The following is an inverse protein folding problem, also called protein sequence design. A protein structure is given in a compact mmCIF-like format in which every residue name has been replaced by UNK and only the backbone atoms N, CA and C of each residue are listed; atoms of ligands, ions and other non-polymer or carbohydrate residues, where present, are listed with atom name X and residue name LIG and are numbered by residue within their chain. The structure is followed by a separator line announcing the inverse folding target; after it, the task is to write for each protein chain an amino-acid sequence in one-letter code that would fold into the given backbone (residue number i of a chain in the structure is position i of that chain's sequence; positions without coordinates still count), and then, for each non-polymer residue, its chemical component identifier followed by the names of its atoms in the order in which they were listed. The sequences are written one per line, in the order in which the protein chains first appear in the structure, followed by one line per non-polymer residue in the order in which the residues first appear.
data_IF_213678575372
#
_entry.id   IF_213678575372
#
_cell.length_a   1.000
_cell.length_b   1.000
_cell.length_c   1.000
_cell.angle_alpha   90.00
_cell.angle_beta   90.00
_cell.angle_gamma   90.00
#
_symmetry.space_group_name_H-M   'P 1'
#
loop_
_entity.id
_entity.type
_entity.pdbx_description
1 polymer ?
#
# COMPACT_ATOMS: atom_id res chain seq x y z
N UNK A 1 23.18 -6.01 -4.48
CA UNK A 1 24.60 -6.18 -3.15
C UNK A 1 24.24 -5.24 -2.10
N UNK A 2 24.66 -5.55 -1.12
CA UNK A 2 24.83 -4.62 -0.08
C UNK A 2 25.84 -3.57 0.22
N UNK A 3 26.07 -2.46 0.52
CA UNK A 3 27.18 -1.59 1.07
C UNK A 3 28.17 -2.53 2.26
N UNK A 4 28.85 -2.97 2.33
CA UNK A 4 29.23 -3.48 4.14
C UNK A 4 28.06 -4.24 5.05
N UNK A 5 26.75 -4.38 4.32
CA UNK A 5 26.03 -4.49 5.57
C UNK A 5 24.80 -4.05 5.66
N UNK A 6 25.31 -2.22 5.57
CA UNK A 6 24.49 -0.89 5.96
C UNK A 6 23.23 -1.08 5.30
N UNK A 7 23.25 -0.94 3.91
CA UNK A 7 21.76 -0.65 2.65
C UNK A 7 21.73 -1.78 1.31
N UNK A 8 20.53 -1.25 0.43
CA UNK A 8 21.33 -1.86 -0.59
C UNK A 8 21.43 -1.01 -1.70
N UNK A 9 21.95 -0.85 -2.82
CA UNK A 9 22.56 0.14 -4.04
C UNK A 9 21.53 0.04 -4.68
N UNK A 10 21.20 1.16 -5.33
CA UNK A 10 19.89 1.66 -6.32
C UNK A 10 19.77 0.79 -7.11
N UNK A 11 20.70 0.63 -7.77
CA UNK A 11 20.36 -1.11 -9.23
C UNK A 11 21.62 -1.33 -9.01
N UNK A 12 21.82 -2.48 -9.82
CA UNK A 12 23.24 -3.79 -10.05
C UNK A 12 24.40 -2.69 -11.03
N UNK A 13 25.65 -2.77 -9.95
CA UNK A 13 26.91 -2.23 -10.35
C UNK A 13 26.63 -0.49 -10.48
N UNK A 14 25.44 -0.22 -9.62
CA UNK A 14 25.56 1.11 -8.97
C UNK A 14 26.75 1.26 -7.84
N UNK A 15 27.32 2.67 -7.82
CA UNK A 15 28.37 2.84 -6.51
C UNK A 15 27.69 2.71 -5.23
N UNK A 16 29.10 2.37 -4.52
CA UNK A 16 28.78 2.13 -3.09
C UNK A 16 27.73 3.55 -2.22
N UNK A 17 27.60 4.52 -2.83
CA UNK A 17 26.86 5.66 -1.81
C UNK A 17 25.56 6.17 -2.46
N UNK A 18 25.22 5.06 -3.47
CA UNK A 18 23.75 5.20 -4.24
C UNK A 18 22.75 4.22 -3.18
N UNK A 19 21.68 4.73 -3.57
CA UNK A 19 20.17 3.78 -2.17
C UNK A 19 19.15 4.54 -3.50
N UNK A 20 17.93 3.80 -2.68
CA UNK A 20 16.58 3.87 -3.47
C UNK A 20 16.12 3.58 -2.10
N UNK A 21 14.89 4.14 -1.67
CA UNK A 21 13.50 3.90 -0.93
C UNK A 21 12.90 2.65 -1.53
N UNK A 22 12.79 1.55 -0.55
CA UNK A 22 12.37 0.13 -1.40
C UNK A 22 10.90 0.33 -0.87
N UNK A 23 9.68 0.63 -0.83
CA UNK A 23 8.73 0.98 -0.57
C UNK A 23 8.06 -0.06 -1.06
N UNK A 24 8.46 -0.76 -2.01
CA UNK A 24 7.32 -1.78 -2.38
C UNK A 24 7.47 -3.40 -1.46
N UNK A 25 8.54 -2.92 -0.85
CA UNK A 25 8.77 -3.79 0.41
C UNK A 25 7.46 -4.79 1.23
N UNK A 26 6.67 -3.56 1.29
CA UNK A 26 5.42 -3.57 2.40
C UNK A 26 4.82 -4.83 1.39
N UNK A 27 4.41 -4.85 0.24
CA UNK A 27 3.71 -6.17 -0.09
C UNK A 27 4.57 -7.74 0.80
N UNK A 28 5.89 -7.91 0.39
CA UNK A 28 6.18 -9.02 1.37
C UNK A 28 5.67 -9.27 2.92
N UNK A 29 5.51 -7.99 3.19
CA UNK A 29 5.28 -7.98 4.49
C UNK A 29 3.74 -8.24 4.91
N UNK A 30 2.71 -7.47 3.64
CA UNK A 30 1.48 -7.79 4.03
C UNK A 30 1.10 -9.24 3.87
N UNK A 31 1.21 -9.74 2.67
CA UNK A 31 1.01 -11.16 2.55
C UNK A 31 2.13 -12.23 3.05
N UNK A 32 3.19 -11.48 3.84
CA UNK A 32 3.75 -12.64 4.81
C UNK A 32 4.81 -13.65 4.51
N UNK A 33 5.11 -13.27 3.27
CA UNK A 33 6.07 -14.58 2.34
C UNK A 33 7.60 -14.46 3.47
N UNK A 34 8.01 -13.08 3.86
CA UNK A 34 8.86 -12.73 4.60
C UNK A 34 10.21 -12.95 4.24
N UNK A 35 10.32 -12.93 2.66
CA UNK A 35 11.36 -13.04 1.57
C UNK A 35 12.19 -12.02 1.65
N UNK A 36 12.00 -10.90 2.23
CA UNK A 36 13.18 -10.08 2.20
C UNK A 36 12.92 -9.11 3.75
N UNK A 37 12.74 -10.12 5.02
CA UNK A 37 12.90 -9.27 6.20
C UNK A 37 13.83 -8.41 6.75
N UNK A 38 15.16 -9.33 6.24
CA UNK A 38 16.66 -8.38 6.53
C UNK A 38 16.50 -7.25 5.66
N UNK A 39 16.15 -7.39 4.52
CA UNK A 39 16.62 -5.80 3.79
C UNK A 39 15.49 -4.88 4.73
N UNK A 40 14.19 -5.45 4.27
CA UNK A 40 13.32 -4.27 4.96
C UNK A 40 13.84 -3.58 6.88
N UNK A 41 14.73 -4.34 7.23
CA UNK A 41 14.94 -4.05 8.55
C UNK A 41 16.17 -3.21 8.57
N UNK A 42 17.47 -3.55 7.79
CA UNK A 42 18.52 -3.03 7.36
C UNK A 42 18.22 -1.10 6.88
N UNK A 43 17.12 -1.61 5.77
CA UNK A 43 16.76 -0.22 5.22
C UNK A 43 15.98 0.86 6.12
N UNK A 44 15.20 0.25 6.82
CA UNK A 44 14.48 0.87 7.91
C UNK A 44 15.28 1.68 8.85
N UNK A 45 16.81 0.94 9.39
CA UNK A 45 17.94 1.89 9.81
C UNK A 45 18.31 3.17 9.28
N UNK A 46 18.81 2.47 8.09
CA UNK A 46 19.31 3.58 7.28
C UNK A 46 18.49 4.59 6.54
N UNK A 47 17.25 4.54 6.57
CA UNK A 47 16.57 5.75 6.39
C UNK A 47 16.09 6.34 7.00
N UNK A 48 16.66 6.34 8.16
CA UNK A 48 16.37 7.53 9.63
C UNK A 48 17.53 8.37 9.34
N UNK A 49 18.43 7.82 9.19
CA UNK A 49 20.08 9.07 8.55
C UNK A 49 19.70 9.10 7.31
N UNK A 50 18.73 9.34 6.57
CA UNK A 50 18.49 10.16 5.12
C UNK A 50 17.13 10.80 5.02
N UNK A 51 16.67 11.43 6.05
CA UNK A 51 15.47 11.47 6.58
C UNK A 51 15.41 13.14 6.14
N UNK A 52 14.96 14.11 5.62
CA UNK A 52 14.81 15.85 5.50
C UNK A 52 13.92 15.97 6.01
N UNK A 53 13.77 17.33 5.82
CA UNK A 53 12.61 18.09 6.31
C UNK A 53 11.41 18.15 6.40
N UNK A 54 10.96 17.45 4.92
CA UNK A 54 9.69 17.65 4.62
C UNK A 54 9.69 15.78 3.88
N UNK A 55 10.31 14.49 4.32
CA UNK A 55 10.58 13.66 4.03
C UNK A 55 11.71 12.99 3.52
N UNK A 56 11.04 11.26 3.23
CA UNK A 56 12.50 10.58 2.76
C UNK A 56 12.52 10.85 1.10
N UNK A 57 13.92 11.61 0.87
CA UNK A 57 13.76 10.92 -0.88
C UNK A 57 13.75 9.75 -1.26
N UNK A 58 13.76 9.91 -2.89
CA UNK A 58 13.02 8.77 -3.09
C UNK A 58 14.28 7.99 -3.52
N UNK A 59 15.38 8.68 -3.53
CA UNK A 59 16.65 8.41 -3.99
C UNK A 59 17.96 8.88 -3.46
N UNK A 60 19.54 8.40 -4.13
CA UNK A 60 20.03 9.27 -3.93
C UNK A 60 20.33 10.58 -4.99
N UNK A 61 19.50 10.33 -6.16
CA UNK A 61 19.89 11.48 -7.08
C UNK A 61 19.68 12.46 -7.06
N UNK A 62 18.97 13.00 -5.92
CA UNK A 62 18.18 14.12 -5.54
C UNK A 62 17.53 14.06 -4.38
N UNK A 63 16.62 14.91 -4.18
CA UNK A 63 15.68 15.62 -2.94
C UNK A 63 14.25 15.08 -3.12
N UNK A 64 13.72 14.59 -4.55
CA UNK A 64 13.00 14.18 -5.06
C UNK A 64 11.93 13.51 -4.25
N UNK A 65 10.63 13.69 -3.48
CA UNK A 65 9.63 12.61 -2.39
C UNK A 65 8.58 12.66 -3.41
N UNK A 66 8.09 11.01 -2.96
CA UNK A 66 6.94 10.66 -3.01
C UNK A 66 6.45 10.08 -2.05
N UNK A 67 5.35 11.04 -1.37
CA UNK A 67 5.04 11.38 0.13
C UNK A 67 3.90 10.06 0.14
N UNK A 68 3.24 9.31 -0.70
CA UNK A 68 2.41 8.11 -0.54
C UNK A 68 3.76 7.15 -0.54
N UNK A 69 4.40 6.89 -1.22
CA UNK A 69 5.78 5.74 -0.83
C UNK A 69 6.45 5.92 0.48
N UNK A 70 6.68 6.95 0.95
CA UNK A 70 7.41 7.30 1.80
C UNK A 70 6.16 7.02 3.52
N UNK A 71 4.88 7.16 3.17
CA UNK A 71 4.06 6.48 3.88
C UNK A 71 3.89 4.86 3.64
N UNK A 72 3.94 4.59 2.85
CA UNK A 72 4.13 3.05 2.42
C UNK A 72 5.49 2.41 3.23
N UNK A 73 6.58 2.73 3.52
CA UNK A 73 7.85 2.70 3.80
C UNK A 73 7.74 2.57 5.39
N UNK A 74 7.03 4.23 6.02
CA UNK A 74 6.62 4.04 7.50
C UNK A 74 5.60 3.17 8.04
N UNK A 75 4.77 2.34 7.11
CA UNK A 75 3.99 1.04 7.43
C UNK A 75 4.94 -0.02 7.53
N UNK A 76 5.88 0.15 7.01
CA UNK A 76 7.00 -1.07 7.40
C UNK A 76 7.64 -1.21 8.69
N UNK A 77 7.49 -0.09 9.59
CA UNK A 77 8.10 0.22 10.80
C UNK A 77 7.96 -0.61 11.35
N UNK A 78 9.12 -0.88 12.76
CA UNK A 78 8.82 -2.13 13.42
C UNK A 78 8.42 -1.41 14.71
N UNK A 79 8.60 -0.39 14.44
CA UNK A 79 8.22 -0.01 15.77
C UNK A 79 7.11 1.50 15.99
N UNK A 80 6.15 2.05 16.47
CA UNK A 80 5.71 3.24 16.51
C UNK A 80 6.34 4.02 16.72
N UNK A 81 7.64 3.99 17.29
CA UNK A 81 8.51 5.44 17.31
C UNK A 81 9.09 5.81 16.28
N UNK A 82 9.21 4.51 15.55
CA UNK A 82 9.88 5.02 14.11
C UNK A 82 9.26 4.90 12.56
N UNK A 83 7.92 4.34 13.01
CA UNK A 83 6.57 5.01 12.26
C UNK A 83 6.68 6.66 12.17
N UNK A 84 6.48 6.92 13.39
CA UNK A 84 6.47 8.36 14.03
C UNK A 84 7.42 9.21 13.10
N UNK A 85 8.50 8.76 13.58
CA UNK A 85 9.61 9.60 12.57
C UNK A 85 10.02 9.76 11.10
N UNK A 86 9.04 8.35 10.43
CA UNK A 86 9.36 8.71 8.82
C UNK A 86 7.89 9.53 8.38
N UNK A 87 6.57 9.64 9.49
CA UNK A 87 5.50 10.13 9.10
C UNK A 87 5.13 11.61 9.54
N UNK A 88 6.07 11.99 10.63
CA UNK A 88 6.13 13.83 10.71
C UNK A 88 6.44 14.38 10.01
N UNK A 89 7.94 13.97 9.32
CA UNK A 89 8.29 14.91 8.14
C UNK A 89 7.03 14.93 6.93
N UNK A 90 6.38 14.08 6.72
CA UNK A 90 5.30 14.01 5.69
C UNK A 90 3.92 14.95 5.87
N UNK A 91 3.71 14.74 7.66
CA UNK A 91 2.75 15.58 7.64
C UNK A 91 3.00 16.77 7.91
N UNK A 92 4.50 17.62 8.38
CA UNK A 92 4.98 18.97 8.25
C UNK A 92 4.96 19.22 6.66
N UNK A 93 5.08 18.44 5.66
CA UNK A 93 4.95 18.50 4.76
C UNK A 93 3.68 19.29 4.00
N UNK A 94 2.61 18.27 4.35
CA UNK A 94 1.42 18.88 4.18
C UNK A 94 0.25 19.67 4.92
N UNK A 95 1.14 20.24 5.99
CA UNK A 95 0.75 21.24 6.20
C UNK A 95 1.48 22.52 6.08
N UNK A 96 2.49 22.44 5.66
CA UNK A 96 2.86 23.57 5.47
C UNK A 96 3.57 23.65 3.67
N UNK A 97 3.25 22.82 3.00
CA UNK A 97 3.52 23.15 1.62
C UNK A 97 2.42 24.00 1.23
N UNK A 98 2.73 25.21 0.18
CA UNK A 98 1.92 26.00 -0.51
C UNK A 98 1.04 25.32 -1.99
N UNK A 99 1.24 24.06 -1.71
CA UNK A 99 0.39 23.79 -2.74
C UNK A 99 -0.86 22.63 -1.96
N UNK A 100 -1.02 22.62 -1.39
CA UNK A 100 -1.61 21.75 -0.18
C UNK A 100 -3.14 21.44 -0.95
N UNK A 101 -3.85 22.53 -1.34
CA UNK A 101 -5.05 21.92 -2.29
C UNK A 101 -5.31 22.18 -3.55
N UNK A 102 -5.27 21.35 -4.34
CA UNK A 102 -4.93 19.81 -4.11
C UNK A 102 -3.45 19.60 -3.63
N UNK A 103 -3.24 18.87 -2.62
CA UNK A 103 -1.79 18.07 -1.96
C UNK A 103 -1.18 17.86 -3.08
N UNK A 104 0.15 17.46 -3.70
CA UNK A 104 1.15 16.57 -4.25
C UNK A 104 1.25 15.50 -3.49
N UNK A 105 1.00 14.51 -4.12
CA UNK A 105 1.89 13.22 -3.66
C UNK A 105 3.60 13.71 -3.84
N UNK A 106 3.80 14.75 -5.10
CA UNK A 106 5.34 14.98 -5.58
C UNK A 106 5.68 15.81 -5.15
N UNK A 107 7.05 16.09 -4.26
CA UNK A 107 7.46 16.97 -3.51
C UNK A 107 8.88 17.26 -3.68
N UNK A 108 9.38 18.03 -2.98
CA UNK A 108 11.00 18.27 -2.90
C UNK A 108 11.32 18.10 -1.16
N UNK A 109 11.72 16.90 -0.50
CA UNK A 109 11.99 16.47 0.77
C UNK A 109 12.66 17.62 1.39
N UNK A 110 13.65 18.60 0.67
CA UNK A 110 14.31 19.87 1.56
C UNK A 110 13.69 20.70 1.81
N UNK A 111 12.38 21.79 0.61
CA UNK A 111 11.86 23.16 1.05
C UNK A 111 10.45 22.53 0.94
N UNK A 112 9.50 21.14 0.87
CA UNK A 112 7.97 21.32 0.82
C UNK A 112 7.60 21.55 -0.86
N UNK A 113 8.53 21.99 -1.39
CA UNK A 113 7.82 22.25 -2.80
C UNK A 113 7.32 21.07 -3.79
N UNK A 114 6.55 21.48 -3.83
CA UNK A 114 5.77 20.86 -5.06
C UNK A 114 6.54 20.45 -6.00
N UNK A 115 6.57 19.14 -6.82
CA UNK A 115 7.34 18.81 -7.87
C UNK A 115 5.89 18.54 -8.86
N UNK A 116 6.08 18.25 -9.99
CA UNK A 116 5.33 17.96 -11.14
C UNK A 116 3.45 17.42 -10.95
N UNK A 117 3.28 16.69 -9.97
CA UNK A 117 2.29 15.87 -10.45
C UNK A 117 0.91 17.10 -8.70
N UNK A 118 -0.19 16.64 -9.23
CA UNK A 118 -1.02 17.09 -8.13
C UNK A 118 -2.45 16.76 -7.83
N UNK A 119 -3.18 15.61 -7.14
CA UNK A 119 -4.71 15.44 -7.36
C UNK A 119 -4.41 14.51 -8.29
N UNK A 120 -3.87 13.34 -7.67
CA UNK A 120 -3.20 12.09 -8.08
C UNK A 120 -4.27 11.33 -7.01
N UNK A 121 -4.90 10.04 -7.14
CA UNK A 121 -5.48 9.18 -6.35
C UNK A 121 -4.38 8.35 -5.13
N UNK A 122 -3.28 8.40 -5.79
CA UNK A 122 -1.92 7.91 -5.16
C UNK A 122 -1.60 8.49 -4.21
N UNK A 123 -2.60 9.43 -3.71
CA UNK A 123 -2.11 10.04 -1.64
C UNK A 123 -2.88 8.90 -1.10
N UNK A 124 -4.01 7.99 -1.85
CA UNK A 124 -4.95 6.85 -0.82
C UNK A 124 -3.52 6.27 -0.33
N UNK A 125 -2.45 6.04 -0.54
CA UNK A 125 -0.78 5.76 -0.06
C UNK A 125 -1.12 6.08 1.73
N UNK A 126 -1.56 6.91 1.95
CA UNK A 126 -1.09 7.84 2.96
C UNK A 126 -1.44 6.56 4.21
N UNK A 127 -3.04 5.91 3.81
CA UNK A 127 -3.27 5.05 4.74
C UNK A 127 -2.67 3.30 4.89
N UNK A 128 -1.84 3.55 3.90
CA UNK A 128 -0.97 2.13 4.01
C UNK A 128 -0.82 1.11 5.73
N UNK A 129 -0.76 1.94 6.19
CA UNK A 129 -0.73 1.92 7.87
C UNK A 129 -1.96 1.02 8.63
N UNK A 130 -2.70 1.91 7.88
CA UNK A 130 -4.33 1.53 8.73
C UNK A 130 -5.08 0.50 7.77
N UNK A 131 -4.13 0.36 6.20
CA UNK A 131 -4.54 -0.86 5.16
C UNK A 131 -3.91 -1.94 5.96
N UNK A 132 -2.50 -2.09 6.34
CA UNK A 132 -1.74 -2.93 6.74
C UNK A 132 -2.41 -3.63 8.20
N UNK A 133 -3.04 -2.68 8.90
CA UNK A 133 -3.25 -3.08 10.34
C UNK A 133 -5.02 -4.20 10.03
N UNK A 134 -5.77 -3.36 9.67
CA UNK A 134 -7.48 -4.21 8.98
C UNK A 134 -6.57 -5.25 8.19
N UNK A 135 -6.39 -5.36 7.53
CA UNK A 135 -5.54 -6.79 6.63
C UNK A 135 -5.38 -7.79 7.48
N UNK A 136 -4.51 -7.57 8.21
CA UNK A 136 -4.15 -8.62 9.16
C UNK A 136 -4.95 -8.38 10.06
N UNK A 137 -5.82 -7.81 10.80
CA UNK A 137 -7.12 -8.23 11.52
C UNK A 137 -8.18 -9.13 10.94
N UNK A 138 -8.26 -9.19 9.70
CA UNK A 138 -9.14 -9.99 8.78
C UNK A 138 -10.48 -8.85 9.12
N UNK A 139 -10.48 -7.57 9.07
CA UNK A 139 -11.48 -6.50 9.02
C UNK A 139 -11.42 -5.62 8.08
N UNK A 140 -11.02 -6.08 7.09
CA UNK A 140 -11.27 -5.66 5.52
C UNK A 140 -12.52 -6.02 4.88
N UNK A 141 -13.78 -5.66 5.17
CA UNK A 141 -14.49 -6.04 4.23
C UNK A 141 -14.26 -5.03 2.53
N UNK A 142 -13.63 -5.83 1.93
CA UNK A 142 -13.35 -5.16 0.72
C UNK A 142 -14.75 -5.07 -0.10
N UNK A 143 -15.60 -5.59 0.21
CA UNK A 143 -16.91 -6.08 -0.87
C UNK A 143 -16.73 -6.87 -1.80
N UNK A 144 -15.54 -7.35 -2.15
CA UNK A 144 -15.43 -8.34 -2.51
C UNK A 144 -15.30 -9.26 -2.20
N UNK A 145 -16.06 -10.37 -2.18
CA UNK A 145 -16.21 -11.62 -1.03
C UNK A 145 -15.38 -12.25 -1.73
N UNK A 146 -14.22 -12.80 -0.54
CA UNK A 146 -13.63 -13.99 -1.53
C UNK A 146 -14.06 -15.00 -1.63
N UNK A 147 -13.81 -15.77 -2.22
CA UNK A 147 -14.92 -17.07 -2.53
C UNK A 147 -13.90 -17.72 -1.40
N UNK A 148 -14.84 -18.20 -0.32
CA UNK A 148 -14.49 -18.69 0.94
C UNK A 148 -14.34 -20.36 0.84
N UNK A 149 -13.01 -20.31 0.36
CA UNK A 149 -12.47 -21.72 0.46
C UNK A 149 -12.01 -21.86 1.97
N UNK A 150 -13.42 -22.18 2.39
CA UNK A 150 -13.75 -22.61 3.94
C UNK A 150 -14.25 -23.97 4.46
N UNK A 151 -13.40 -24.97 4.48
CA UNK A 151 -13.85 -26.04 4.85
C UNK A 151 -13.99 -25.30 6.49
N UNK A 152 -14.95 -24.96 6.86
CA UNK A 152 -15.32 -24.69 7.91
C UNK A 152 -16.50 -26.09 8.47
N UNK A 153 -15.69 -27.70 9.03
CA UNK A 153 -16.79 -28.19 9.66
C UNK A 153 -17.29 -27.71 10.83
N UNK A 154 -18.49 -27.43 10.95
CA UNK A 154 -19.03 -27.18 11.94
C UNK A 154 -20.95 -27.71 11.81
N UNK A 155 -20.99 -28.65 12.16
CA UNK A 155 -22.77 -29.37 12.53
C UNK A 155 -23.79 -29.34 11.40
N UNK A 156 -23.91 -29.69 10.63
CA UNK A 156 -25.27 -29.64 10.11
C UNK A 156 -26.26 -28.34 9.44
N UNK A 157 -26.63 -28.50 8.56
CA UNK A 157 -27.04 -28.13 7.17
C UNK A 157 -26.49 -26.92 6.26
N UNK A 158 -26.11 -27.63 5.45
CA UNK A 158 -26.12 -26.85 4.41
C UNK A 158 -26.61 -26.07 3.39
N UNK A 159 -27.25 -24.83 3.77
CA UNK A 159 -27.67 -24.25 3.02
C UNK A 159 -26.73 -23.27 2.32
N UNK A 160 -26.58 -23.80 1.13
CA UNK A 160 -25.56 -22.92 -0.20
C UNK A 160 -26.34 -21.52 -0.58
N UNK A 161 -25.73 -20.22 0.46
CA UNK A 161 -26.42 -19.13 -0.29
C UNK A 161 -25.69 -19.07 -1.24
N UNK A 162 -26.34 -19.19 -2.27
CA UNK A 162 -26.01 -19.32 -4.04
C UNK A 162 -25.97 -17.57 -4.06
N UNK A 163 -24.75 -16.82 -4.16
CA UNK A 163 -24.74 -15.61 -4.40
C UNK A 163 -24.08 -15.54 -5.61
N UNK A 164 -25.54 -14.42 -6.62
CA UNK A 164 -25.77 -13.58 -7.35
C UNK A 164 -25.43 -12.70 -7.66
N UNK A 165 -24.59 -12.30 -8.53
CA UNK A 165 -24.21 -10.61 -8.82
C UNK A 165 -24.81 -10.12 -10.49
N UNK A 166 -24.84 -9.10 -10.48
CA UNK A 166 -25.36 -8.06 -11.58
C UNK A 166 -23.76 -8.03 -12.36
N UNK A 167 -23.86 -7.55 -13.63
CA UNK A 167 -22.41 -7.39 -14.26
C UNK A 167 -21.48 -6.55 -13.88
N UNK A 168 -21.64 -5.22 -12.75
CA UNK A 168 -21.38 -4.15 -12.04
C UNK A 168 -20.89 -4.57 -10.66
N UNK A 169 -20.58 -6.04 -9.97
CA UNK A 169 -20.52 -7.16 -9.02
C UNK A 169 -21.69 -6.20 -7.76
N UNK A 170 -22.62 -6.08 -7.67
CA UNK A 170 -23.58 -5.77 -6.74
C UNK A 170 -24.43 -7.13 -6.94
N UNK A 171 -24.83 -7.43 -5.53
CA UNK A 171 -25.18 -8.85 -4.64
C UNK A 171 -26.51 -8.79 -5.15
N UNK A 172 -27.11 -9.95 -6.07
CA UNK A 172 -28.64 -9.51 -6.64
C UNK A 172 -29.85 -10.84 -6.03
N UNK A 173 -30.77 -10.86 -5.46
CA UNK A 173 -31.38 -11.65 -4.80
C UNK A 173 -32.20 -12.54 -5.98
N UNK A 174 -32.68 -12.07 -6.74
CA UNK A 174 -33.44 -12.70 -8.39
C UNK A 174 -33.13 -11.71 -9.53
N UNK A 175 -32.48 -12.29 -10.60
CA UNK A 175 -32.24 -11.73 -11.48
C UNK A 175 -33.55 -11.60 -12.46
N UNK A 176 -33.89 -10.51 -13.28
CA UNK A 176 -34.99 -10.49 -13.82
C UNK A 176 -34.81 -10.98 -15.38
N UNK A 177 -35.86 -11.30 -15.73
CA UNK A 177 -35.77 -11.64 -17.46
C UNK A 177 -35.09 -11.35 -18.87
N UNK A 178 -34.32 -11.64 -18.95
CA UNK A 178 -33.54 -10.87 -19.68
C UNK A 178 -32.12 -10.76 -19.33
N UNK A 179 -31.82 -10.82 -17.96
CA UNK A 179 -30.58 -10.15 -17.18
C UNK A 179 -29.45 -11.06 -17.50
N UNK A 180 -28.46 -10.11 -17.65
CA UNK A 180 -27.09 -11.14 -17.74
C UNK A 180 -26.27 -11.12 -16.08
N UNK A 181 -26.08 -12.14 -15.05
CA UNK A 181 -25.75 -11.87 -14.07
C UNK A 181 -24.24 -12.86 -13.96
N UNK A 182 -23.53 -12.80 -13.03
CA UNK A 182 -22.62 -14.01 -12.23
C UNK A 182 -23.29 -14.75 -11.53
N UNK A 183 -22.79 -16.24 -11.29
CA UNK A 183 -23.16 -17.46 -10.58
C UNK A 183 -22.36 -17.95 -10.27
N UNK A 184 -21.48 -18.23 -9.28
CA UNK A 184 -20.41 -19.63 -9.12
C UNK A 184 -19.21 -18.62 -10.00
N UNK A 185 -19.01 -17.43 -10.45
CA UNK A 185 -17.68 -17.00 -11.05
C UNK A 185 -18.01 -17.37 -12.67
N UNK A 186 -19.24 -17.41 -12.95
CA UNK A 186 -19.42 -17.77 -14.86
C UNK A 186 -20.87 -16.61 -14.91
N UNK A 187 -20.61 -16.26 -15.79
CA UNK A 187 -21.61 -15.18 -16.64
C UNK A 187 -22.51 -15.95 -17.62
N UNK A 188 -23.94 -15.77 -16.64
CA UNK A 188 -25.24 -16.64 -17.00
C UNK A 188 -26.26 -15.67 -17.83
N UNK A 189 -27.21 -15.77 -18.48
CA UNK A 189 -28.21 -15.00 -18.97
C UNK A 189 -29.36 -15.60 -18.57
N UNK A 190 -29.94 -15.01 -17.89
CA UNK A 190 -31.55 -15.31 -17.33
C UNK A 190 -32.56 -15.20 -18.50
N UNK A 191 -33.33 -17.16 -18.79
CA UNK A 191 -33.80 -16.86 -19.98
C UNK A 191 -35.51 -17.09 -19.46
N UNK A 192 -35.34 -17.13 -18.15
CA UNK A 192 -36.68 -17.54 -17.51
C UNK A 192 -37.57 -16.13 -17.22
#
# INVERSE_FOLDING_TARGET
TSTGGIHYLLNFGASGSTWSTKYNLIWDQIWEWDLFKDVRTREMVFYRGKMNTYGLPLDSRGAGCKSDWVMWTAAMAPTALTFQQIMLPIWKYINETSSRVPVSDNHRSDSGNMWMFRARSVVGGYWMKCFVEKFKAGDLDTGISSPKTGNAFHNGEMRSQENIYDVSGRSIQEPLPGDIYIKDGQKVLNNQ
#
